data_IF_625065054764
#
_entry.id   IF_625065054764
#
_cell.length_a   1.000
_cell.length_b   1.000
_cell.length_c   1.000
_cell.angle_alpha   90.00
_cell.angle_beta   90.00
_cell.angle_gamma   90.00
#
_symmetry.space_group_name_H-M   'P 1'
#
loop_
_entity.id
_entity.type
_entity.pdbx_description
1 polymer ?
#
# COMPACT_ATOMS: atom_id res chain seq x y z
N UNK A 1 -10.78 0.08 -2.43
CA UNK A 1 -9.92 1.21 -3.15
C UNK A 1 -8.32 0.47 -3.78
N UNK A 2 -8.19 1.29 -4.90
CA UNK A 2 -6.81 0.77 -5.10
C UNK A 2 -5.63 1.58 -4.75
N UNK A 3 -4.59 1.76 -4.36
CA UNK A 3 -3.63 2.73 -4.13
C UNK A 3 -2.04 2.11 -5.04
N UNK A 4 -1.43 2.55 -6.16
CA UNK A 4 -0.68 2.43 -6.78
C UNK A 4 0.82 2.78 -6.66
N UNK A 5 1.69 2.58 -5.96
CA UNK A 5 2.57 3.29 -5.44
C UNK A 5 3.92 2.92 -4.68
N UNK A 6 4.73 2.88 -4.51
CA UNK A 6 5.84 1.85 -3.73
C UNK A 6 5.68 0.11 -3.11
N UNK A 7 4.20 0.12 -2.93
CA UNK A 7 4.08 -1.68 -2.82
C UNK A 7 3.25 -1.25 -1.21
N UNK A 8 3.79 -2.27 -0.40
CA UNK A 8 2.65 -2.12 0.92
C UNK A 8 3.55 -3.74 1.79
N UNK A 9 3.72 -2.79 2.67
CA UNK A 9 3.93 -4.08 4.22
C UNK A 9 3.49 -4.93 4.09
N UNK A 10 3.61 -6.27 4.01
CA UNK A 10 1.94 -7.32 4.48
C UNK A 10 2.48 -7.83 5.72
N UNK A 11 3.81 -7.24 6.44
CA UNK A 11 3.89 -7.76 7.86
C UNK A 11 3.10 -6.47 8.71
N UNK A 12 2.98 -5.62 8.80
CA UNK A 12 2.49 -4.12 9.13
C UNK A 12 1.27 -4.45 10.32
N UNK A 13 1.39 -4.37 11.41
CA UNK A 13 0.73 -4.87 12.31
C UNK A 13 -0.58 -4.10 12.60
N UNK A 14 -0.63 -3.29 12.13
CA UNK A 14 -2.16 -2.40 11.62
C UNK A 14 -2.85 -2.95 10.87
N UNK A 15 -2.02 -4.01 10.36
CA UNK A 15 -3.07 -4.74 9.31
C UNK A 15 -2.70 -6.58 9.22
N UNK A 16 -2.44 -6.78 10.19
CA UNK A 16 -2.21 -8.14 10.37
C UNK A 16 -3.61 -9.10 10.30
N UNK A 17 -4.79 -8.38 10.40
CA UNK A 17 -6.16 -9.35 10.15
C UNK A 17 -6.65 -8.56 8.85
N UNK A 18 -6.02 -7.85 8.29
CA UNK A 18 -6.54 -7.38 6.58
C UNK A 18 -6.12 -7.90 5.55
N UNK A 19 -7.19 -8.23 4.91
CA UNK A 19 -6.85 -9.28 3.10
C UNK A 19 -6.44 -7.93 2.55
N UNK A 20 -5.28 -7.76 1.24
CA UNK A 20 -4.69 -7.26 0.15
C UNK A 20 -4.28 -8.37 -0.85
N UNK A 21 -5.69 -7.44 -2.06
CA UNK A 21 -4.84 -7.90 -3.02
C UNK A 21 -3.85 -7.42 -3.52
N UNK A 22 -2.61 -7.91 -4.03
CA UNK A 22 -1.25 -7.25 -4.29
C UNK A 22 -0.91 -7.92 -5.61
N UNK A 23 -0.36 -6.44 -6.11
CA UNK A 23 0.45 -6.85 -7.60
C UNK A 23 1.62 -5.89 -8.04
N UNK A 24 2.78 -6.40 -8.19
CA UNK A 24 3.95 -5.53 -8.81
C UNK A 24 3.96 -5.17 -10.58
N UNK A 25 4.31 -4.30 -10.82
CA UNK A 25 4.53 -4.31 -12.04
C UNK A 25 5.76 -3.34 -12.44
N UNK A 26 6.98 -3.59 -11.33
CA UNK A 26 8.22 -2.96 -11.81
C UNK A 26 9.17 -4.19 -11.48
N UNK A 27 9.27 -5.31 -11.52
CA UNK A 27 9.76 -6.25 -11.33
C UNK A 27 10.57 -6.67 -10.42
N UNK A 28 9.99 -6.08 -8.62
CA UNK A 28 10.59 -6.11 -7.90
C UNK A 28 8.75 -6.73 -7.15
N UNK A 29 9.32 -7.44 -5.60
CA UNK A 29 8.30 -7.85 -4.53
C UNK A 29 7.51 -6.63 -4.26
N UNK A 30 6.01 -7.18 -4.22
CA UNK A 30 4.91 -6.29 -4.02
C UNK A 30 5.63 -5.06 -2.47
N UNK A 31 6.41 -5.94 -1.70
CA UNK A 31 6.71 -5.75 -0.16
C UNK A 31 7.57 -3.94 -0.39
N UNK A 32 6.52 -3.16 0.47
CA UNK A 32 7.22 -2.14 0.78
C UNK A 32 8.69 -1.89 1.16
N UNK A 33 9.61 -1.57 0.51
CA UNK A 33 11.00 -1.02 0.94
C UNK A 33 11.35 0.38 1.14
N UNK A 34 10.23 1.46 0.50
CA UNK A 34 10.38 2.69 0.92
C UNK A 34 9.17 3.61 1.59
N UNK A 35 8.51 2.94 1.65
CA UNK A 35 7.53 3.31 2.77
C UNK A 35 6.64 4.10 2.41
N UNK A 36 6.72 5.01 1.44
CA UNK A 36 5.40 6.01 0.59
C UNK A 36 4.02 5.18 0.70
N UNK A 37 4.18 4.02 -0.23
CA UNK A 37 3.13 3.05 -0.36
C UNK A 37 2.36 2.82 0.97
N UNK A 38 2.82 2.38 2.10
CA UNK A 38 2.71 1.72 2.94
C UNK A 38 2.13 3.11 3.89
N UNK A 39 2.16 4.17 3.85
CA UNK A 39 2.02 5.27 4.38
C UNK A 39 0.52 5.81 4.03
N UNK A 40 0.74 5.81 2.25
CA UNK A 40 -0.67 6.23 1.87
C UNK A 40 -1.18 5.60 1.80
N UNK A 41 -1.43 3.97 2.09
CA UNK A 41 -2.69 2.80 2.38
C UNK A 41 -2.91 2.97 4.04
N UNK A 42 -1.33 3.35 4.79
CA UNK A 42 -2.36 4.00 6.14
C UNK A 42 -3.18 5.62 6.64
N UNK A 43 -2.93 5.99 5.26
CA UNK A 43 -3.88 7.68 5.24
C UNK A 43 -5.64 7.39 5.11
N UNK A 44 -5.18 6.34 3.82
CA UNK A 44 -6.40 6.08 3.15
C UNK A 44 -6.98 4.80 4.05
N UNK A 45 -6.59 4.04 4.30
CA UNK A 45 -7.74 2.41 4.66
C UNK A 45 -6.86 2.33 6.06
N UNK A 46 -5.74 2.41 6.68
CA UNK A 46 -5.75 2.51 8.64
C UNK A 46 -6.98 1.67 9.35
N UNK A 47 -6.49 1.07 9.75
CA UNK A 47 -7.50 0.55 11.04
C UNK A 47 -8.45 1.73 11.86
N UNK A 48 -9.61 1.66 11.88
CA UNK A 48 -10.25 2.79 12.95
C UNK A 48 -9.74 2.83 14.49
N UNK A 49 -9.25 1.61 15.11
CA UNK A 49 -8.42 1.54 16.23
C UNK A 49 -7.02 0.80 15.91
N UNK A 50 -5.72 1.71 15.43
CA UNK A 50 -4.79 0.90 15.54
C UNK A 50 -3.75 0.79 16.48
N UNK A 51 -2.99 -0.08 16.69
CA UNK A 51 -2.28 -0.94 17.93
C UNK A 51 -1.33 0.58 18.18
N UNK A 52 -1.60 1.29 19.64
CA UNK A 52 -0.63 1.73 20.48
C UNK A 52 -1.48 2.68 20.90
N UNK A 53 -0.49 3.83 21.13
CA UNK A 53 -1.25 5.22 21.72
C UNK A 53 -1.42 6.25 21.24
N UNK A 54 -0.84 6.66 19.78
CA UNK A 54 -1.53 7.56 18.72
C UNK A 54 -2.44 7.01 17.82
N UNK A 55 -3.31 7.90 18.41
CA UNK A 55 -4.48 7.90 17.30
C UNK A 55 -4.68 8.12 16.23
N UNK A 56 -4.42 7.04 15.37
CA UNK A 56 -4.98 7.33 13.79
C UNK A 56 -5.75 6.59 13.08
N UNK A 57 -6.34 7.07 11.73
CA UNK A 57 -7.48 5.99 11.48
C UNK A 57 -7.46 6.21 9.81
N UNK A 58 -8.26 5.39 9.17
CA UNK A 58 -7.73 5.45 7.86
C UNK A 58 -9.40 6.02 7.32
N UNK A 59 -9.51 6.82 5.95
CA UNK A 59 -10.81 7.10 5.86
C UNK A 59 -12.03 6.38 5.36
N UNK A 60 -11.09 5.74 5.10
CA UNK A 60 -12.17 4.36 4.21
C UNK A 60 -11.54 2.49 4.98
N UNK A 61 -11.47 3.12 6.03
CA UNK A 61 -11.47 1.95 7.13
C UNK A 61 -11.57 0.77 6.84
N UNK A 62 -12.97 0.65 6.38
CA UNK A 62 -13.76 -0.78 6.06
C UNK A 62 -13.55 -1.32 4.70
N UNK A 63 -12.62 -0.90 3.78
CA UNK A 63 -12.43 -0.93 2.32
C UNK A 63 -11.60 -2.00 2.13
N UNK A 64 -12.02 -3.06 1.32
CA UNK A 64 -11.04 -3.75 0.61
C UNK A 64 -9.66 -3.06 -0.42
N UNK A 65 -8.75 -3.24 -0.39
CA UNK A 65 -7.35 -2.38 -0.50
C UNK A 65 -7.14 -2.85 -1.85
N UNK A 66 -7.00 -2.95 -2.58
CA UNK A 66 -5.55 -2.99 -3.91
C UNK A 66 -4.30 -2.39 -3.89
N UNK A 67 -3.08 -3.37 -3.31
CA UNK A 67 -1.99 -2.95 -3.47
C UNK A 67 -0.93 -2.84 -4.90
N UNK A 68 -0.78 -2.12 -5.79
CA UNK A 68 -0.55 -1.73 -6.92
C UNK A 68 1.28 -1.53 -6.77
N UNK A 69 2.53 -2.46 -6.90
CA UNK A 69 3.74 -1.39 -7.26
C UNK A 69 3.91 -1.24 -8.02
N UNK A 70 3.82 0.14 -8.67
CA UNK A 70 4.37 0.88 -9.96
C UNK A 70 6.06 1.89 -9.47
N UNK A 71 5.73 1.85 -8.29
CA UNK A 71 7.46 2.86 -8.10
C UNK A 71 8.16 1.77 -7.68
N UNK A 72 9.40 1.37 -7.62
CA UNK A 72 10.64 0.83 -7.30
C UNK A 72 10.66 1.15 -5.89
N UNK A 73 11.59 0.49 -5.29
CA UNK A 73 12.21 0.57 -3.41
C UNK A 73 12.63 2.54 -3.38
N UNK A 74 13.41 2.77 -4.51
CA UNK A 74 14.03 3.99 -4.70
C UNK A 74 13.11 5.10 -5.12
N UNK A 75 11.55 4.81 -5.28
CA UNK A 75 10.16 5.79 -5.49
C UNK A 75 10.39 6.07 -7.21
N UNK A 76 10.97 5.17 -7.94
CA UNK A 76 11.47 5.95 -9.08
C UNK A 76 10.71 4.68 -10.37
N UNK A 77 9.63 5.01 -11.08
CA UNK A 77 8.98 4.70 -12.05
C UNK A 77 9.58 4.86 -13.94
N UNK A 78 8.99 3.48 -14.89
CA UNK A 78 8.67 4.00 -16.04
C UNK A 78 7.34 4.15 -15.97
N UNK A 79 7.09 5.70 -17.51
CA UNK A 79 5.42 5.44 -17.56
C UNK A 79 4.84 4.53 -17.54
N UNK A 80 5.56 3.09 -18.46
CA UNK A 80 4.86 2.21 -18.44
C UNK A 80 4.38 1.45 -17.44
N UNK A 81 5.17 1.52 -16.33
CA UNK A 81 4.80 0.97 -14.72
C UNK A 81 3.29 1.08 -14.29
N UNK A 82 3.61 2.38 -14.46
CA UNK A 82 2.40 2.93 -13.72
C UNK A 82 1.17 3.04 -14.80
N UNK A 83 1.27 3.21 -16.40
CA UNK A 83 0.39 2.87 -16.47
C UNK A 83 -0.44 1.25 -16.83
N UNK A 84 0.80 0.57 -16.61
CA UNK A 84 0.59 -1.23 -16.35
C UNK A 84 -0.71 -0.99 -15.21
N UNK A 85 -0.28 -0.33 -13.93
CA UNK A 85 -1.39 -0.90 -12.72
C UNK A 85 -2.77 0.08 -12.75
N UNK A 86 -2.85 0.99 -14.08
CA UNK A 86 -4.22 1.26 -13.97
C UNK A 86 -4.86 0.49 -15.26
N UNK A 87 -4.65 -0.43 -15.46
CA UNK A 87 -5.30 -1.29 -15.98
C UNK A 87 -5.76 -2.37 -15.95
#
# INVERSE_FOLDING_TARGET
MAVLDTGMDLGHPDFADRQFETRSFVGEPVQDLNGHGTHCIGTACGPKAPIGSTSRYGIAFGSHVFAGKVLTNSGSSSGAGVLAGLN
#
